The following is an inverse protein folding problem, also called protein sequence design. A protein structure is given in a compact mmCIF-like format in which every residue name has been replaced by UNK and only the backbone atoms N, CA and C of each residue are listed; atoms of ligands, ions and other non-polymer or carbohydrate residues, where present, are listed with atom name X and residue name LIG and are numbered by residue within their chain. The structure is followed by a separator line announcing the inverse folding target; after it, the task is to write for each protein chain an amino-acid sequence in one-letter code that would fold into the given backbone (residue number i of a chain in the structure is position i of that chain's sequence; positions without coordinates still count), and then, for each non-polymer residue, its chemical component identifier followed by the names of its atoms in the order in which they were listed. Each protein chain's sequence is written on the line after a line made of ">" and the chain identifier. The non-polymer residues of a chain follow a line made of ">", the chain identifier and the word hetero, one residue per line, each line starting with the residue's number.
data_IF_447167668522
#
_entry.id   IF_447167668522
#
_cell.length_a   1.000
_cell.length_b   1.000
_cell.length_c   1.000
_cell.angle_alpha   90.00
_cell.angle_beta   90.00
_cell.angle_gamma   90.00
#
_symmetry.space_group_name_H-M   'P 1'
#
loop_
_entity.id
_entity.type
_entity.pdbx_description
1 polymer ?
#
# COMPACT_ATOMS: atom_id res chain seq x y z
N UNK A 1 -3.20 -11.00 -17.80
CA UNK A 1 -3.61 -9.39 -17.75
C UNK A 1 -2.23 -8.87 -17.74
N UNK A 2 -2.01 -7.40 -17.45
CA UNK A 2 -1.18 -6.29 -17.19
C UNK A 2 -1.43 -5.79 -15.56
N UNK A 3 -0.37 -5.86 -15.10
CA UNK A 3 -0.48 -5.09 -13.78
C UNK A 3 -1.70 -4.05 -13.66
N UNK A 4 -1.55 -3.36 -14.39
CA UNK A 4 -2.73 -1.76 -14.14
C UNK A 4 -4.13 -2.30 -14.94
N UNK A 5 -4.40 -3.71 -15.12
CA UNK A 5 -5.44 -4.03 -15.23
C UNK A 5 -6.02 -5.16 -14.08
N UNK A 6 -5.13 -5.32 -13.08
CA UNK A 6 -5.31 -6.23 -11.96
C UNK A 6 -5.56 -5.00 -10.98
N UNK A 7 -5.29 -3.59 -11.32
CA UNK A 7 -5.57 -2.60 -10.10
C UNK A 7 -6.84 -2.60 -10.92
N UNK A 8 -6.93 -2.46 -11.67
CA UNK A 8 -8.83 -2.32 -12.57
C UNK A 8 -9.55 -3.11 -11.63
N UNK A 9 -9.01 -4.35 -11.49
CA UNK A 9 -10.12 -5.44 -10.73
C UNK A 9 -10.05 -5.18 -9.15
N UNK A 10 -8.65 -4.85 -8.84
CA UNK A 10 -9.14 -4.24 -7.13
C UNK A 10 -9.78 -3.09 -6.55
N UNK A 11 -9.80 -2.25 -7.63
CA UNK A 11 -10.66 -1.07 -7.52
C UNK A 11 -11.85 -0.83 -7.46
N UNK A 12 -12.54 -2.22 -8.34
CA UNK A 12 -14.08 -2.80 -8.29
C UNK A 12 -14.25 -1.90 -9.77
N UNK A 13 -13.58 -1.34 -10.37
CA UNK A 13 -14.29 -1.11 -11.69
C UNK A 13 -14.54 -2.07 -12.70
N UNK A 14 -13.97 -3.21 -12.66
CA UNK A 14 -14.56 -4.71 -13.29
C UNK A 14 -14.47 -5.93 -12.59
N UNK A 15 -15.74 -6.47 -12.39
CA UNK A 15 -15.82 -7.60 -11.96
C UNK A 15 -15.79 -9.33 -12.77
N UNK A 16 -15.32 -10.03 -12.00
CA UNK A 16 -14.30 -11.48 -12.46
C UNK A 16 -15.76 -12.58 -12.14
N UNK A 17 -16.77 -12.31 -13.09
CA UNK A 17 -18.21 -13.35 -12.84
C UNK A 17 -17.54 -14.96 -12.84
N UNK A 18 -16.44 -15.33 -13.54
CA UNK A 18 -16.35 -16.51 -13.68
C UNK A 18 -15.23 -17.11 -12.28
N UNK A 19 -15.05 -16.08 -11.26
CA UNK A 19 -14.13 -16.18 -10.37
C UNK A 19 -15.15 -16.30 -8.99
N UNK A 20 -16.41 -15.92 -8.99
CA UNK A 20 -17.40 -15.19 -7.83
C UNK A 20 -17.44 -16.28 -7.03
N UNK A 21 -17.06 -15.93 -5.44
CA UNK A 21 -17.35 -16.99 -4.39
C UNK A 21 -16.21 -17.85 -3.91
N UNK A 22 -15.20 -17.92 -4.96
CA UNK A 22 -14.00 -18.45 -5.08
C UNK A 22 -12.90 -17.69 -4.48
N UNK A 23 -11.33 -18.69 -4.00
CA UNK A 23 -9.90 -17.70 -3.71
C UNK A 23 -9.17 -18.40 -5.07
N UNK A 24 -8.68 -17.26 -6.14
CA UNK A 24 -8.05 -17.26 -6.73
C UNK A 24 -6.60 -17.65 -6.88
N UNK A 25 -5.71 -18.51 -7.27
CA UNK A 25 -4.38 -18.48 -6.90
C UNK A 25 -3.53 -18.03 -7.97
N UNK A 26 -3.31 -16.55 -7.63
CA UNK A 26 -2.05 -16.11 -8.98
C UNK A 26 -1.12 -15.92 -8.46
N UNK A 27 -0.33 -15.32 -9.57
CA UNK A 27 1.44 -15.41 -9.71
C UNK A 27 1.65 -14.06 -10.71
N UNK A 28 2.09 -13.08 -9.91
CA UNK A 28 2.73 -11.42 -10.11
C UNK A 28 4.17 -11.75 -10.61
N UNK A 29 4.71 -11.83 -12.48
CA UNK A 29 5.65 -12.29 -12.84
C UNK A 29 6.62 -10.48 -13.79
N UNK A 30 7.42 -10.45 -12.95
CA UNK A 30 8.19 -9.59 -13.69
C UNK A 30 9.52 -9.91 -14.34
N UNK A 31 9.35 -9.37 -15.87
CA UNK A 31 9.65 -10.21 -16.96
C UNK A 31 10.31 -8.84 -17.77
N UNK A 32 11.95 -9.75 -17.67
CA UNK A 32 12.55 -8.42 -19.07
C UNK A 32 12.72 -8.33 -20.36
N UNK A 33 13.41 -7.25 -20.92
CA UNK A 33 13.19 -7.37 -22.24
C UNK A 33 13.17 -8.47 -23.42
N UNK A 34 13.64 -9.67 -23.06
CA UNK A 34 14.04 -10.52 -23.82
C UNK A 34 12.93 -12.05 -23.41
N UNK A 35 11.51 -11.06 -22.98
CA UNK A 35 10.25 -12.63 -22.34
C UNK A 35 11.09 -13.09 -21.33
N UNK A 36 12.25 -13.06 -20.48
CA UNK A 36 12.53 -13.86 -19.40
C UNK A 36 12.22 -12.98 -18.25
N UNK A 37 11.94 -14.49 -17.43
CA UNK A 37 10.93 -13.93 -15.76
C UNK A 37 12.39 -13.56 -14.84
N UNK A 38 12.14 -12.15 -14.47
CA UNK A 38 13.32 -12.33 -12.94
C UNK A 38 12.83 -12.36 -11.71
N UNK A 39 11.86 -11.86 -11.38
CA UNK A 39 11.12 -12.22 -10.29
C UNK A 39 9.59 -12.71 -9.77
N UNK A 40 9.31 -13.48 -9.61
CA UNK A 40 7.77 -14.02 -9.14
C UNK A 40 6.94 -14.03 -7.66
N UNK A 41 5.98 -13.75 -7.44
CA UNK A 41 5.34 -13.01 -6.08
C UNK A 41 3.87 -14.41 -6.33
N UNK A 42 3.72 -15.05 -5.48
CA UNK A 42 3.04 -16.64 -5.52
C UNK A 42 1.52 -15.94 -4.40
N UNK A 43 0.77 -15.60 -4.67
CA UNK A 43 -0.79 -14.96 -3.68
C UNK A 43 -1.65 -15.24 -4.35
N UNK A 44 -2.80 -15.48 -3.17
CA UNK A 44 -3.64 -15.79 -3.19
C UNK A 44 -4.51 -14.28 -3.40
N UNK A 45 -5.82 -14.50 -3.75
CA UNK A 45 -6.93 -13.37 -3.79
C UNK A 45 -8.40 -13.92 -3.51
N UNK A 46 -9.54 -13.00 -3.13
CA UNK A 46 -10.51 -13.46 -2.94
C UNK A 46 -11.38 -13.23 -3.47
N UNK A 47 -12.48 -13.47 -4.23
CA UNK A 47 -13.69 -12.77 -4.65
C UNK A 47 -14.76 -13.06 -4.04
N UNK A 48 -16.23 -11.79 -4.02
CA UNK A 48 -17.12 -12.10 -3.53
C UNK A 48 -18.11 -12.71 -3.97
N UNK A 49 -19.23 -12.93 -3.70
CA UNK A 49 -20.30 -13.79 -4.64
C UNK A 49 -20.70 -12.75 -5.94
N UNK A 50 -20.51 -11.94 -5.81
CA UNK A 50 -20.85 -10.95 -7.23
C UNK A 50 -19.74 -10.58 -7.99
N UNK A 51 -18.60 -11.42 -7.47
CA UNK A 51 -17.42 -11.02 -8.69
C UNK A 51 -16.24 -10.29 -8.13
N UNK A 52 -16.53 -9.23 -7.16
CA UNK A 52 -15.68 -8.46 -6.69
C UNK A 52 -14.58 -9.03 -6.09
N UNK A 53 -13.16 -8.29 -6.34
CA UNK A 53 -12.04 -8.74 -5.12
C UNK A 53 -12.38 -8.27 -4.31
N UNK A 54 -11.72 -9.06 -2.82
CA UNK A 54 -11.93 -8.89 -1.88
C UNK A 54 -11.08 -7.38 -1.54
N UNK A 55 -12.01 -6.37 -0.67
CA UNK A 55 -10.84 -4.90 -0.29
C UNK A 55 -10.73 -4.53 0.47
N UNK A 56 -10.59 -6.19 1.29
CA UNK A 56 -9.70 -5.87 2.34
C UNK A 56 -8.41 -6.84 1.73
N UNK A 57 -7.81 -6.56 0.85
CA UNK A 57 -6.70 -7.32 -0.16
C UNK A 57 -5.56 -6.24 -0.03
N UNK A 58 -4.15 -6.33 0.28
CA UNK A 58 -3.35 -4.90 0.05
C UNK A 58 -2.13 -5.56 0.09
N UNK A 59 -1.60 -6.41 -0.97
CA UNK A 59 -0.09 -7.11 -0.71
C UNK A 59 0.59 -6.09 -1.51
N UNK A 60 1.72 -5.74 -1.44
CA UNK A 60 2.48 -4.91 -1.74
C UNK A 60 3.73 -5.41 -2.81
N UNK A 61 2.87 -6.17 -4.02
CA UNK A 61 3.54 -7.40 -5.34
C UNK A 61 4.60 -6.76 -5.43
N UNK A 62 4.85 -5.53 -5.83
CA UNK A 62 6.45 -4.95 -6.53
C UNK A 62 7.05 -4.78 -5.58
N UNK A 63 7.12 -4.40 -4.36
CA UNK A 63 8.11 -4.50 -3.16
C UNK A 63 8.38 -5.95 -2.69
N UNK A 64 8.02 -6.83 -2.63
CA UNK A 64 7.87 -8.36 -2.63
C UNK A 64 8.73 -9.01 -3.58
N UNK A 65 8.72 -8.56 -4.51
CA UNK A 65 9.36 -8.85 -5.97
C UNK A 65 11.48 -8.94 -5.95
N UNK A 66 11.18 -7.59 -5.73
CA UNK A 66 12.00 -6.59 -5.12
C UNK A 66 13.26 -7.10 -4.20
N UNK A 67 11.87 -7.73 -2.91
CA UNK A 67 12.87 -8.20 -1.84
C UNK A 67 12.77 -9.85 -1.63
N UNK A 68 12.19 -10.11 -2.73
CA UNK A 68 11.93 -11.87 -2.44
C UNK A 68 13.18 -12.61 -2.52
N UNK A 69 13.55 -13.83 -1.96
CA UNK A 69 14.15 -14.51 -1.79
C UNK A 69 14.81 -15.02 -3.30
N UNK A 70 16.11 -16.13 -3.41
CA UNK A 70 16.54 -16.45 -4.13
C UNK A 70 16.09 -17.95 -4.62
N UNK A 71 14.88 -18.01 -6.05
CA UNK A 71 14.75 -18.88 -6.46
C UNK A 71 15.38 -19.65 -7.26
N UNK A 72 14.61 -20.50 -8.08
CA UNK A 72 15.12 -21.42 -9.46
C UNK A 72 15.41 -20.83 -10.44
N UNK A 73 16.43 -20.84 -11.67
CA UNK A 73 16.62 -20.64 -12.87
C UNK A 73 15.75 -20.49 -13.62
N UNK A 74 14.88 -19.25 -14.20
CA UNK A 74 13.89 -19.98 -15.26
C UNK A 74 14.57 -19.45 -17.10
N UNK A 75 15.96 -19.32 -17.33
CA UNK A 75 16.54 -18.52 -18.15
C UNK A 75 17.20 -17.44 -18.57
N UNK A 76 17.43 -16.75 -16.80
CA UNK A 76 18.00 -15.48 -16.99
C UNK A 76 18.67 -15.51 -15.48
N UNK A 77 19.04 -16.33 -14.78
CA UNK A 77 19.69 -16.71 -13.93
C UNK A 77 18.63 -16.72 -12.56
N UNK A 78 19.31 -17.15 -11.22
CA UNK A 78 18.14 -17.31 -10.11
C UNK A 78 16.98 -16.01 -10.19
N UNK A 79 15.68 -16.59 -9.94
CA UNK A 79 15.02 -15.28 -10.06
C UNK A 79 14.47 -15.08 -8.62
N UNK A 80 14.15 -13.72 -8.33
CA UNK A 80 13.50 -13.66 -7.15
C UNK A 80 12.48 -13.79 -6.46
N UNK A 81 12.22 -14.93 -6.07
CA UNK A 81 10.66 -15.59 -5.04
C UNK A 81 10.53 -14.91 -3.98
N UNK A 82 9.30 -14.64 -4.06
CA UNK A 82 8.19 -14.38 -2.53
C UNK A 82 7.20 -15.87 -2.80
N UNK A 83 6.94 -17.03 -1.92
CA UNK A 83 6.25 -17.52 -1.44
C UNK A 83 6.05 -17.64 0.09
N UNK A 84 5.12 -18.63 0.31
CA UNK A 84 4.90 -18.75 1.51
C UNK A 84 5.18 -18.80 2.58
N UNK A 85 6.87 -20.33 2.09
CA UNK A 85 7.91 -20.58 2.75
C UNK A 85 8.66 -19.65 2.61
N UNK A 86 9.17 -18.26 1.67
CA UNK A 86 9.57 -17.86 1.71
C UNK A 86 9.54 -16.02 1.42
N UNK A 87 8.69 -15.94 2.14
CA UNK A 87 8.15 -14.02 1.96
C UNK A 87 9.36 -13.26 3.50
N UNK A 88 9.90 -12.03 3.12
CA UNK A 88 10.58 -11.93 3.31
C UNK A 88 9.78 -10.62 4.78
N UNK A 89 8.43 -10.36 4.87
CA UNK A 89 7.35 -9.85 5.72
C UNK A 89 6.18 -10.99 6.10
N UNK A 90 6.46 -11.66 7.72
CA UNK A 90 5.70 -12.77 7.83
C UNK A 90 4.71 -12.24 7.70
N UNK A 91 3.62 -11.25 8.42
CA UNK A 91 2.45 -11.02 8.30
C UNK A 91 1.90 -10.71 7.02
N UNK A 92 2.73 -11.16 5.50
CA UNK A 92 2.02 -11.46 4.01
C UNK A 92 1.93 -12.65 4.08
N UNK A 93 2.19 -13.77 4.68
CA UNK A 93 2.64 -15.28 4.65
C UNK A 93 1.54 -16.17 4.33
N UNK A 94 0.34 -15.96 5.25
CA UNK A 94 -0.91 -16.07 5.08
C UNK A 94 -1.79 -16.01 4.03
N UNK A 95 -1.42 -14.76 2.92
CA UNK A 95 -1.97 -14.21 2.00
C UNK A 95 -1.51 -15.27 0.57
N UNK A 96 -0.16 -15.73 1.20
CA UNK A 96 0.82 -16.45 -0.28
C UNK A 96 0.41 -17.78 -0.39
N UNK A 97 0.70 -18.31 -1.05
CA UNK A 97 1.11 -20.07 -1.69
C UNK A 97 2.16 -20.78 -2.40
N UNK A 98 2.50 -21.80 -1.56
CA UNK A 98 4.05 -22.16 -2.18
C UNK A 98 3.79 -22.85 -3.23
N UNK A 99 4.80 -22.75 -4.14
CA UNK A 99 5.06 -23.48 -5.70
C UNK A 99 5.15 -25.07 -5.32
N UNK A 100 4.07 -25.98 -6.22
CA UNK A 100 4.31 -27.18 -6.83
C UNK A 100 5.65 -27.08 -7.79
N UNK A 101 6.79 -28.01 -6.71
CA UNK A 101 8.14 -28.33 -8.33
C UNK A 101 8.00 -30.11 -8.40
N UNK A 102 6.49 -30.80 -8.26
CA UNK A 102 6.56 -32.14 -8.57
C UNK A 102 7.05 -32.22 -10.11
N UNK A 103 7.80 -33.14 -10.63
CA UNK A 103 7.90 -33.54 -11.92
C UNK A 103 6.84 -33.63 -12.80
N UNK A 104 5.74 -33.71 -12.35
CA UNK A 104 4.47 -33.77 -12.94
C UNK A 104 3.68 -32.53 -13.11
N UNK A 105 4.03 -31.90 -12.42
CA UNK A 105 2.80 -30.23 -12.48
C UNK A 105 4.07 -29.30 -11.91
N UNK A 106 5.48 -28.98 -12.65
CA UNK A 106 5.85 -28.11 -12.51
C UNK A 106 5.42 -26.22 -12.44
N UNK A 107 5.27 -25.83 -11.24
CA UNK A 107 4.66 -24.25 -11.44
C UNK A 107 5.58 -23.52 -12.35
N UNK A 108 6.63 -23.16 -11.78
CA UNK A 108 7.60 -22.71 -12.98
C UNK A 108 7.89 -22.82 -14.56
N UNK A 109 7.63 -24.03 -14.73
CA UNK A 109 7.67 -24.36 -16.33
C UNK A 109 6.62 -23.73 -16.89
N UNK A 110 5.20 -24.27 -15.64
CA UNK A 110 3.76 -23.39 -16.83
C UNK A 110 4.28 -21.77 -16.70
N UNK A 111 5.01 -21.43 -15.73
CA UNK A 111 5.14 -19.71 -15.69
C UNK A 111 5.74 -19.38 -16.72
N UNK A 112 6.69 -19.98 -17.01
CA UNK A 112 7.69 -19.57 -18.31
C UNK A 112 7.34 -20.43 -19.67
N UNK A 113 6.23 -21.25 -19.88
CA UNK A 113 5.99 -21.50 -20.92
C UNK A 113 4.89 -20.46 -21.02
N UNK A 114 4.04 -19.96 -20.40
CA UNK A 114 2.86 -19.28 -20.54
C UNK A 114 3.61 -17.65 -20.50
N UNK A 115 4.42 -17.28 -20.52
CA UNK A 115 5.65 -16.11 -20.83
C UNK A 115 6.06 -15.78 -21.89
N UNK A 116 6.60 -17.43 -22.34
CA UNK A 116 6.96 -17.73 -24.27
C UNK A 116 5.94 -17.95 -24.96
N UNK A 117 4.60 -17.86 -24.84
CA UNK A 117 3.59 -17.62 -25.62
C UNK A 117 3.22 -16.48 -25.86
N UNK A 118 3.96 -15.08 -25.07
CA UNK A 118 3.42 -13.73 -25.29
C UNK A 118 2.09 -13.28 -25.27
N UNK A 119 0.83 -13.65 -24.84
CA UNK A 119 -0.64 -13.64 -24.89
C UNK A 119 -0.91 -12.06 -24.81
N UNK A 120 -0.42 -11.27 -24.31
CA UNK A 120 -0.37 -10.05 -23.88
C UNK A 120 0.58 -9.11 -24.65
N UNK A 121 0.96 -9.60 -25.64
CA UNK A 121 1.56 -9.04 -26.46
C UNK A 121 2.93 -7.92 -26.33
N UNK A 122 3.48 -8.52 -24.77
CA UNK A 122 4.84 -7.73 -24.51
C UNK A 122 5.61 -7.35 -25.19
N UNK A 123 6.12 -6.10 -25.28
CA UNK A 123 7.31 -5.15 -25.97
C UNK A 123 8.70 -6.47 -25.54
N UNK A 124 9.41 -6.70 -26.52
CA UNK A 124 10.75 -7.25 -27.27
C UNK A 124 11.48 -6.43 -27.69
N UNK A 125 12.53 -5.92 -26.46
CA UNK A 125 13.91 -5.25 -27.07
C UNK A 125 14.65 -5.78 -27.47
N UNK A 126 15.09 -5.58 -28.93
CA UNK A 126 15.96 -6.03 -29.22
C UNK A 126 17.47 -4.93 -29.09
N UNK A 127 17.55 -5.10 -27.84
CA UNK A 127 18.68 -4.02 -27.53
C UNK A 127 19.87 -5.35 -27.01
N UNK A 128 21.46 -5.06 -27.04
CA UNK A 128 22.33 -6.07 -26.72
C UNK A 128 22.43 -5.42 -25.48
N UNK A 129 22.98 -6.20 -24.32
CA UNK A 129 22.86 -6.21 -23.07
C UNK A 129 24.29 -5.20 -22.63
N UNK A 130 24.10 -4.31 -22.17
CA UNK A 130 25.12 -3.17 -21.57
C UNK A 130 26.04 -4.32 -20.33
N UNK A 131 27.21 -4.86 -20.61
CA UNK A 131 27.92 -5.97 -19.83
C UNK A 131 27.70 -5.91 -18.15
N UNK A 132 27.16 -6.67 -17.85
CA UNK A 132 27.38 -7.20 -16.32
C UNK A 132 28.44 -7.21 -16.08
N UNK A 133 28.73 -5.95 -15.03
CA UNK A 133 29.86 -6.01 -14.51
C UNK A 133 30.38 -7.21 -13.31
N UNK A 134 30.88 -8.26 -14.46
CA UNK A 134 31.40 -9.08 -13.50
C UNK A 134 32.58 -8.59 -12.37
N UNK A 135 31.89 -8.69 -10.78
CA UNK A 135 33.26 -8.21 -9.82
C UNK A 135 34.55 -9.19 -10.29
N UNK A 136 35.55 -8.19 -10.32
CA UNK A 136 36.98 -8.65 -11.12
C UNK A 136 37.51 -9.55 -10.29
N UNK A 137 37.89 -11.26 -10.91
CA UNK A 137 38.66 -12.03 -10.13
C UNK A 137 40.03 -11.60 -9.28
N UNK A 138 40.14 -11.66 -7.79
CA UNK A 138 41.23 -11.62 -7.06
C UNK A 138 42.15 -11.18 -7.53
N UNK A 139 42.85 -10.37 -7.89
CA UNK A 139 44.36 -10.05 -8.41
C UNK A 139 45.04 -10.78 -7.42
N UNK A 140 46.09 -12.00 -7.59
CA UNK A 140 47.17 -12.73 -6.65
C UNK A 140 48.24 -11.66 -6.58
N UNK A 141 48.35 -11.41 -5.88
CA UNK A 141 49.90 -10.01 -5.51
C UNK A 141 50.79 -10.65 -6.61
N UNK A 142 51.32 -9.31 -7.06
CA UNK A 142 52.46 -8.70 -7.68
C UNK A 142 54.04 -9.35 -7.27
N UNK A 143 54.45 -10.71 -7.83
CA UNK A 143 55.96 -11.41 -7.59
C UNK A 143 56.89 -10.07 -7.72
N UNK A 144 57.13 -9.30 -6.59
CA UNK A 144 58.54 -8.67 -6.67
C UNK A 144 59.33 -9.44 -6.97
N UNK A 145 60.82 -9.02 -8.17
CA UNK A 145 61.47 -10.04 -8.85
C UNK A 145 62.28 -10.19 -7.76
N UNK A 146 62.24 -11.64 -8.11
CA UNK A 146 63.67 -12.90 -7.69
C UNK A 146 64.01 -13.06 -9.43
N UNK A 147 65.77 -13.01 -9.27
CA UNK A 147 66.40 -12.95 -10.66
C UNK A 147 66.13 -14.43 -11.01
N UNK A 148 66.13 -15.06 -12.63
CA UNK A 148 66.08 -16.41 -13.03
C UNK A 148 66.94 -17.01 -12.75
N UNK A 149 66.69 -18.26 -12.04
CA UNK A 149 68.02 -19.26 -11.60
C UNK A 149 68.91 -19.46 -13.10
N UNK A 150 70.25 -19.28 -12.81
CA UNK A 150 70.65 -19.71 -14.13
C UNK A 150 70.80 -21.71 -14.16
N UNK A 151 70.37 -22.49 -15.58
CA UNK A 151 70.98 -23.27 -15.37
C UNK A 151 72.81 -23.45 -15.29
N UNK A 152 72.70 -24.68 -14.42
CA UNK A 152 74.21 -24.90 -14.04
C UNK A 152 74.74 -25.86 -15.59
N UNK A 153 75.95 -24.99 -15.74
CA UNK A 153 76.95 -26.19 -16.73
C UNK A 153 76.84 -27.55 -16.05
N UNK A 154 77.21 -28.55 -17.03
CA UNK A 154 77.50 -29.87 -16.57
C UNK A 154 79.00 -29.91 -16.47
N UNK A 155 79.22 -30.65 -15.19
CA UNK A 155 80.77 -30.46 -15.04
C UNK A 155 81.07 -31.90 -15.65
N UNK A 156 82.31 -31.52 -16.40
CA UNK A 156 82.99 -32.76 -16.86
C UNK A 156 84.79 -32.14 -17.33
N UNK A 157 85.36 -32.79 -16.44
CA UNK A 157 86.90 -33.79 -16.23
C UNK A 157 88.06 -32.77 -17.25
N UNK A 158 89.18 -32.38 -16.61
CA UNK A 158 90.21 -32.10 -16.88
C UNK A 158 91.14 -33.65 -17.44
N UNK A 159 91.28 -33.61 -18.80
CA UNK A 159 92.21 -34.76 -19.60
C UNK A 159 93.27 -33.77 -20.21
N UNK A 160 94.33 -33.93 -19.68
CA UNK A 160 95.45 -35.27 -19.62
C UNK A 160 96.51 -34.92 -20.82
N UNK A 161 97.49 -34.17 -20.29
CA UNK A 161 99.00 -33.78 -21.22
C UNK A 161 99.79 -34.96 -20.16
N UNK A 162 99.74 -36.20 -21.00
CA UNK A 162 100.96 -37.20 -21.46
C UNK A 162 101.83 -36.94 -22.20
N UNK A 163 102.32 -36.43 -21.76
CA UNK A 163 104.05 -37.17 -21.72
C UNK A 163 104.63 -38.12 -23.20
N UNK A 164 105.62 -37.45 -23.58
CA UNK A 164 106.75 -38.00 -23.88
C UNK A 164 107.78 -37.28 -24.64
N UNK A 165 109.29 -37.20 -23.79
CA UNK A 165 109.94 -37.89 -24.30
C UNK A 165 110.44 -37.34 -25.36
N UNK A 166 111.88 -36.64 -25.56
CA UNK A 166 112.97 -37.66 -25.14
C UNK A 166 114.17 -36.69 -24.99
N UNK A 167 114.60 -37.19 -23.40
CA UNK A 167 116.12 -36.76 -22.66
C UNK A 167 116.69 -37.85 -23.69
N UNK A 168 117.84 -37.66 -24.25
CA UNK A 168 118.95 -38.32 -24.58
C UNK A 168 120.50 -37.52 -24.26
N UNK A 169 120.86 -38.17 -23.29
CA UNK A 169 122.37 -37.73 -22.44
C UNK A 169 123.22 -39.14 -22.94
N UNK A 170 124.01 -38.55 -23.49
CA UNK A 170 124.72 -39.09 -23.53
C UNK A 170 126.36 -38.02 -23.92
N UNK A 171 127.28 -38.50 -22.91
CA UNK A 171 128.60 -37.76 -23.56
C UNK A 171 129.52 -38.68 -24.02
N UNK A 172 130.42 -38.30 -25.05
CA UNK A 172 131.69 -39.03 -25.33
C UNK A 172 132.77 -38.24 -25.20
N UNK A 173 133.95 -38.89 -24.45
CA UNK A 173 134.90 -37.72 -24.25
C UNK A 173 136.22 -37.89 -25.62
N UNK A 174 137.33 -36.69 -25.11
CA UNK A 174 137.96 -36.91 -26.01
C UNK A 174 138.47 -37.44 -26.56
N UNK A 175 138.99 -37.64 -28.09
CA UNK A 175 140.03 -37.33 -28.61
C UNK A 175 140.35 -37.10 -29.94
N UNK A 176 141.28 -35.58 -30.25
CA UNK A 176 142.51 -35.98 -30.90
C UNK A 176 142.03 -36.28 -32.50
N UNK A 177 141.91 -35.22 -33.52
CA UNK A 177 142.58 -34.94 -34.70
C UNK A 177 141.86 -33.22 -34.92
N UNK A 178 143.10 -32.20 -35.32
CA UNK A 178 142.56 -31.07 -35.47
C UNK A 178 141.86 -30.70 -37.10
N UNK A 179 140.66 -30.18 -36.95
CA UNK A 179 140.64 -29.58 -38.10
C UNK A 179 140.37 -28.04 -38.00
N UNK A 180 141.08 -27.49 -39.70
CA UNK A 180 141.14 -26.71 -39.88
C UNK A 180 140.46 -25.03 -39.35
N UNK A 181 141.16 -24.48 -39.01
CA UNK A 181 140.12 -23.17 -38.71
C UNK A 181 138.85 -22.38 -39.44
N UNK A 182 139.46 -23.12 -41.02
CA UNK A 182 138.25 -22.60 -41.72
C UNK A 182 137.30 -23.55 -42.20
N UNK A 183 136.84 -24.59 -41.32
CA UNK A 183 135.77 -26.09 -41.81
C UNK A 183 134.43 -25.22 -40.47
N UNK A 184 135.36 -24.65 -39.20
CA UNK A 184 134.64 -24.69 -38.51
C UNK A 184 133.54 -23.02 -38.53
N UNK A 185 134.34 -22.36 -38.99
CA UNK A 185 134.42 -21.32 -39.38
C UNK A 185 133.16 -21.27 -40.57
N UNK A 186 132.85 -22.08 -41.91
CA UNK A 186 132.05 -22.34 -42.71
C UNK A 186 130.42 -22.73 -42.06
N UNK A 187 130.86 -24.01 -41.25
CA UNK A 187 129.78 -24.36 -40.57
C UNK A 187 128.74 -24.14 -39.51
N UNK A 188 130.08 -22.70 -38.91
CA UNK A 188 129.21 -21.49 -37.58
C UNK A 188 128.66 -20.53 -39.05
N UNK A 189 128.84 -20.60 -40.19
CA UNK A 189 128.78 -19.31 -40.65
C UNK A 189 126.73 -20.30 -41.52
N UNK A 190 127.13 -21.57 -41.59
CA UNK A 190 125.92 -22.66 -41.87
C UNK A 190 124.93 -22.55 -41.20
N UNK A 191 125.27 -22.44 -39.71
CA UNK A 191 124.32 -22.46 -38.27
C UNK A 191 124.01 -21.19 -38.26
N UNK A 192 124.54 -20.29 -38.27
CA UNK A 192 123.88 -18.49 -38.22
C UNK A 192 122.80 -18.17 -39.25
N UNK A 193 123.38 -18.82 -40.78
CA UNK A 193 122.24 -18.38 -41.55
C UNK A 193 120.88 -19.41 -41.49
N UNK A 194 121.30 -20.79 -41.11
CA UNK A 194 120.01 -21.60 -40.78
C UNK A 194 119.05 -20.60 -39.51
N UNK A 195 119.90 -20.36 -38.55
CA UNK A 195 118.63 -19.27 -37.84
C UNK A 195 118.69 -18.11 -37.92
N UNK A 196 119.54 -17.32 -38.76
CA UNK A 196 119.15 -15.92 -39.45
C UNK A 196 117.44 -16.46 -40.46
N UNK A 197 117.86 -17.65 -40.76
CA UNK A 197 116.61 -18.03 -41.52
C UNK A 197 115.33 -18.35 -40.61
N UNK A 198 115.53 -19.24 -39.96
CA UNK A 198 114.89 -19.58 -38.95
C UNK A 198 113.69 -18.27 -37.92
N UNK A 199 114.26 -17.31 -37.85
CA UNK A 199 114.31 -16.55 -37.18
C UNK A 199 113.24 -15.02 -38.20
N UNK A 200 113.46 -14.97 -39.50
CA UNK A 200 112.94 -14.57 -40.72
C UNK A 200 111.92 -14.90 -40.61
N UNK A 201 111.68 -16.38 -40.88
CA UNK A 201 110.21 -16.96 -41.07
C UNK A 201 109.41 -16.63 -39.54
N UNK A 202 110.42 -16.83 -38.92
CA UNK A 202 109.31 -16.62 -37.59
C UNK A 202 108.57 -15.30 -37.24
N UNK A 203 109.50 -14.10 -37.86
CA UNK A 203 108.92 -12.78 -37.45
C UNK A 203 108.19 -12.68 -39.03
N UNK A 204 108.21 -13.39 -39.75
CA UNK A 204 106.90 -13.42 -41.21
C UNK A 204 105.87 -13.83 -40.25
N UNK A 205 106.12 -14.83 -39.32
CA UNK A 205 104.99 -15.79 -38.77
C UNK A 205 103.85 -14.57 -37.73
N UNK A 206 105.09 -14.20 -37.00
CA UNK A 206 104.23 -13.21 -35.77
C UNK A 206 103.43 -12.24 -36.69
N UNK A 207 103.93 -11.74 -37.54
CA UNK A 207 103.61 -10.28 -38.47
C UNK A 207 102.44 -10.70 -39.09
N UNK A 208 102.29 -11.86 -39.38
CA UNK A 208 100.95 -12.56 -40.04
C UNK A 208 99.82 -12.79 -39.26
N UNK A 209 100.43 -13.27 -38.17
CA UNK A 209 99.47 -13.54 -37.00
C UNK A 209 99.10 -12.02 -36.71
N UNK A 210 99.72 -11.50 -36.24
CA UNK A 210 99.61 -9.46 -35.60
C UNK A 210 98.61 -8.99 -36.50
N UNK A 211 98.82 -9.78 -37.88
CA UNK A 211 97.57 -8.89 -38.94
C UNK A 211 96.53 -9.56 -39.09
N UNK A 212 96.39 -10.71 -39.01
CA UNK A 212 95.41 -11.86 -39.03
C UNK A 212 94.55 -11.08 -37.70
N UNK A 213 94.73 -11.11 -36.15
CA UNK A 213 94.61 -10.47 -34.86
C UNK A 213 94.14 -9.01 -35.47
N UNK A 214 94.71 -8.09 -36.15
CA UNK A 214 94.37 -6.90 -36.40
C UNK A 214 93.00 -6.87 -37.22
N UNK A 215 93.34 -7.72 -38.53
CA UNK A 215 91.69 -8.00 -39.05
C UNK A 215 90.41 -8.20 -38.06
N UNK A 216 90.87 -9.75 -37.09
CA UNK A 216 89.68 -9.93 -36.94
C UNK A 216 89.29 -8.46 -35.69
N UNK A 217 89.87 -8.12 -34.86
CA UNK A 217 89.75 -7.09 -33.86
C UNK A 217 89.35 -5.66 -35.11
N UNK A 218 89.24 -5.56 -35.52
CA UNK A 218 89.23 -4.75 -36.71
C UNK A 218 87.42 -5.12 -37.37
N UNK A 219 87.12 -6.56 -37.68
CA UNK A 219 86.06 -7.00 -37.76
C UNK A 219 85.03 -7.22 -36.67
N UNK A 220 85.19 -7.02 -35.24
CA UNK A 220 84.30 -7.75 -34.44
C UNK A 220 83.95 -6.03 -34.02
N UNK A 221 85.21 -5.02 -33.57
CA UNK A 221 85.07 -3.80 -33.72
C UNK A 221 83.57 -3.22 -34.55
N UNK A 222 83.89 -3.31 -36.14
CA UNK A 222 82.69 -2.99 -36.73
C UNK A 222 81.43 -3.55 -36.59
N UNK A 223 81.21 -4.92 -36.25
CA UNK A 223 79.93 -5.24 -35.91
C UNK A 223 79.32 -5.31 -34.40
N UNK A 224 80.11 -4.51 -33.74
CA UNK A 224 79.77 -4.15 -32.37
C UNK A 224 79.82 -2.67 -32.57
N UNK A 225 79.98 -2.02 -33.40
CA UNK A 225 79.78 -0.97 -33.50
C UNK A 225 78.30 -0.70 -34.71
N UNK A 226 78.20 -1.40 -35.55
CA UNK A 226 76.66 -1.41 -36.58
C UNK A 226 75.92 -2.06 -35.41
N UNK A 227 75.76 -3.17 -34.14
CA UNK A 227 75.03 -3.44 -33.43
C UNK A 227 74.73 -2.35 -32.22
N UNK A 228 75.50 -1.63 -32.65
CA UNK A 228 75.15 -0.41 -31.35
C UNK A 228 74.56 0.84 -31.84
N UNK A 229 74.81 1.00 -32.99
CA UNK A 229 73.98 1.80 -34.31
C UNK A 229 72.66 1.35 -33.99
N UNK A 230 72.29 0.10 -34.39
CA UNK A 230 71.03 -0.44 -34.69
C UNK A 230 70.41 -0.17 -33.56
N UNK A 231 70.73 -0.72 -32.30
CA UNK A 231 69.98 -0.50 -30.87
C UNK A 231 69.78 0.96 -30.42
N UNK A 232 70.93 1.67 -31.25
CA UNK A 232 70.42 3.56 -30.85
C UNK A 232 69.51 3.79 -31.66
N UNK A 233 69.40 3.35 -32.94
CA UNK A 233 68.23 3.94 -34.24
C UNK A 233 66.98 2.98 -33.27
N UNK A 234 66.56 1.95 -33.03
CA UNK A 234 65.48 1.42 -32.12
C UNK A 234 65.12 2.12 -30.42
N UNK A 235 66.03 2.64 -29.90
CA UNK A 235 65.44 3.12 -28.56
C UNK A 235 65.49 4.82 -29.20
N UNK A 236 65.65 5.44 -30.36
CA UNK A 236 65.33 6.35 -30.89
C UNK A 236 64.31 6.53 -31.17
N UNK A 237 63.32 5.10 -32.21
CA UNK A 237 62.16 4.87 -32.60
C UNK A 237 60.75 4.96 -31.56
N UNK A 238 61.27 3.74 -30.63
CA UNK A 238 60.56 3.64 -29.40
C UNK A 238 60.37 4.49 -28.42
N UNK A 239 61.43 5.99 -28.06
CA UNK A 239 61.49 7.44 -27.71
C UNK A 239 60.37 8.32 -28.11
N UNK A 240 60.57 8.14 -29.72
CA UNK A 240 59.90 8.89 -30.39
C UNK A 240 58.19 8.91 -30.54
N UNK A 241 57.86 7.10 -30.79
CA UNK A 241 56.68 6.17 -30.28
C UNK A 241 56.12 6.63 -28.73
N UNK A 242 57.09 6.60 -27.91
CA UNK A 242 56.35 6.83 -26.46
C UNK A 242 55.79 8.32 -26.39
N UNK A 243 57.11 9.10 -27.11
CA UNK A 243 56.67 10.61 -26.87
C UNK A 243 55.50 11.21 -27.58
N UNK A 244 54.75 10.15 -28.79
CA UNK A 244 53.77 10.76 -29.78
C UNK A 244 52.46 10.06 -29.04
N UNK A 245 52.60 9.06 -28.35
CA UNK A 245 51.27 8.19 -27.42
C UNK A 245 51.37 8.99 -26.01
N UNK A 246 52.73 9.80 -25.97
CA UNK A 246 52.25 9.99 -24.55
C UNK A 246 51.62 11.41 -24.66
N UNK A 247 52.10 12.05 -25.32
CA UNK A 247 51.11 13.69 -26.70
C UNK A 247 49.49 13.26 -26.68
N UNK A 248 49.42 12.30 -27.51
CA UNK A 248 47.82 11.73 -27.63
C UNK A 248 47.05 11.31 -26.32
N UNK A 249 47.75 10.58 -25.68
CA UNK A 249 47.18 10.11 -24.18
C UNK A 249 46.87 11.79 -23.40
N UNK A 250 47.76 12.88 -23.53
CA UNK A 250 47.45 14.83 -22.61
C UNK A 250 46.47 14.68 -23.11
N UNK A 251 46.19 15.08 -24.61
CA UNK A 251 45.01 15.89 -25.45
C UNK A 251 43.59 15.29 -25.32
N UNK A 252 43.91 13.73 -25.20
CA UNK A 252 42.30 12.96 -25.27
C UNK A 252 42.29 12.94 -23.65
N UNK A 253 43.11 13.25 -22.55
CA UNK A 253 42.59 13.87 -21.29
C UNK A 253 42.21 15.08 -21.20
N UNK A 254 43.14 15.44 -21.60
CA UNK A 254 42.59 17.31 -21.58
C UNK A 254 40.84 17.43 -22.53
N UNK A 255 40.82 16.82 -23.63
CA UNK A 255 39.81 16.52 -24.58
C UNK A 255 38.38 15.94 -23.51
N UNK A 256 39.09 15.10 -23.15
CA UNK A 256 37.36 14.32 -21.72
C UNK A 256 37.41 15.39 -20.54
N UNK A 257 38.21 15.60 -20.02
CA UNK A 257 38.07 16.75 -19.29
C UNK A 257 37.68 18.00 -19.38
N UNK A 258 37.52 18.90 -20.86
CA UNK A 258 36.56 19.90 -21.09
C UNK A 258 35.29 19.53 -21.26
N UNK A 259 35.06 18.30 -21.84
CA UNK A 259 33.74 17.22 -22.16
C UNK A 259 33.42 17.51 -21.04
N UNK A 260 33.64 16.69 -20.18
CA UNK A 260 33.11 16.44 -18.62
C UNK A 260 32.58 17.76 -18.06
N UNK A 261 33.29 19.15 -17.94
CA UNK A 261 33.36 20.28 -17.56
C UNK A 261 31.67 21.12 -18.74
N UNK A 262 31.98 20.79 -19.62
CA UNK A 262 30.88 21.14 -20.31
C UNK A 262 29.83 20.16 -19.81
N UNK A 263 29.47 18.65 -19.48
CA UNK A 263 28.35 18.24 -19.16
C UNK A 263 27.90 18.76 -18.32
N UNK A 264 28.89 19.28 -17.01
CA UNK A 264 28.79 19.23 -15.61
C UNK A 264 27.46 21.20 -16.14
N UNK A 265 28.34 21.91 -16.84
CA UNK A 265 27.68 23.24 -16.44
C UNK A 265 26.22 22.81 -17.31
N UNK A 266 26.20 22.16 -18.79
CA UNK A 266 24.69 21.52 -19.12
C UNK A 266 23.72 21.01 -18.21
N UNK A 267 24.41 20.28 -17.52
CA UNK A 267 23.60 19.54 -15.90
C UNK A 267 22.93 20.65 -15.17
N UNK A 268 24.10 21.63 -14.83
CA UNK A 268 23.70 22.77 -14.07
C UNK A 268 22.74 23.63 -14.14
N UNK A 269 22.81 24.56 -15.57
CA UNK A 269 21.96 25.40 -16.37
C UNK A 269 20.77 24.09 -16.09
N UNK A 270 20.60 23.21 -16.95
CA UNK A 270 18.99 22.63 -16.82
C UNK A 270 18.46 22.06 -15.61
N UNK A 271 18.78 21.83 -14.81
CA UNK A 271 18.87 21.65 -13.07
C UNK A 271 18.38 23.04 -12.80
N UNK A 272 18.86 24.15 -12.59
CA UNK A 272 18.43 25.48 -12.40
C UNK A 272 16.99 25.76 -13.38
N UNK A 273 16.68 25.51 -14.85
CA UNK A 273 15.68 25.82 -15.23
C UNK A 273 14.06 24.90 -14.88
N UNK A 274 14.57 23.58 -14.53
CA UNK A 274 14.10 22.73 -13.83
C UNK A 274 13.20 23.09 -12.73
N UNK A 275 14.33 23.53 -12.33
CA UNK A 275 13.87 24.27 -10.58
C UNK A 275 12.90 25.62 -10.86
N UNK A 276 13.85 26.72 -11.79
CA UNK A 276 12.45 27.42 -12.08
C UNK A 276 11.20 27.42 -12.76
N UNK A 277 11.20 26.75 -13.57
CA UNK A 277 9.74 25.40 -14.18
C UNK A 277 8.88 25.14 -13.41
N UNK A 278 9.07 24.14 -12.19
CA UNK A 278 8.93 23.54 -11.07
C UNK A 278 7.95 24.77 -10.37
N UNK A 279 8.93 25.98 -9.89
CA UNK A 279 8.48 26.66 -9.38
C UNK A 279 7.75 27.82 -9.51
N UNK A 280 7.41 28.15 -11.10
CA UNK A 280 6.20 28.69 -12.11
C UNK A 280 5.50 28.14 -12.21
N UNK A 281 5.07 26.78 -11.95
CA UNK A 281 4.19 26.09 -12.25
C UNK A 281 3.23 25.94 -11.08
N UNK A 282 4.16 25.46 -9.72
CA UNK A 282 3.91 25.65 -8.28
C UNK A 282 3.04 27.08 -8.21
N UNK A 283 4.02 27.82 -8.56
CA UNK A 283 3.16 29.36 -8.46
C UNK A 283 1.61 29.79 -9.11
N UNK A 284 1.74 29.18 -9.79
CA UNK A 284 0.25 29.03 -11.37
C UNK A 284 -0.66 28.01 -10.31
N UNK A 285 -0.27 27.25 -10.15
CA UNK A 285 -1.15 26.24 -9.03
C UNK A 285 -1.50 27.01 -7.81
N UNK A 286 -0.93 27.43 -7.34
CA UNK A 286 -1.12 28.18 -6.37
C UNK A 286 -2.52 28.98 -6.07
N UNK A 287 -1.74 29.85 -7.29
CA UNK A 287 -2.65 31.56 -8.01
C UNK A 287 -3.98 30.94 -7.86
N UNK A 288 -3.90 30.10 -9.29
CA UNK A 288 -5.74 29.40 -9.23
C UNK A 288 -5.89 28.59 -8.11
N UNK A 289 -5.64 28.09 -7.00
CA UNK A 289 -5.87 27.49 -6.57
C UNK A 289 -6.40 28.84 -5.39
N UNK A 290 -6.09 29.70 -4.71
CA UNK A 290 -6.44 31.05 -4.09
C UNK A 290 -7.17 31.65 -4.95
N UNK A 291 -7.74 31.89 -6.44
CA UNK A 291 -8.68 31.93 -6.81
C UNK A 291 -10.05 31.67 -6.73
N UNK A 292 -9.72 30.32 -7.14
CA UNK A 292 -10.97 29.36 -6.27
C UNK A 292 -11.34 28.85 -5.28
N UNK A 293 -10.25 29.26 -4.31
CA UNK A 293 -10.72 29.49 -3.26
C UNK A 293 -11.99 30.84 -2.81
N UNK A 294 -11.38 31.80 -3.22
CA UNK A 294 -12.10 33.15 -3.05
C UNK A 294 -13.20 33.38 -3.82
N UNK A 295 -13.14 32.66 -4.90
CA UNK A 295 -14.62 32.64 -5.99
C UNK A 295 -15.53 31.83 -4.59
N UNK A 296 -15.29 30.83 -4.16
CA UNK A 296 -16.23 29.72 -3.09
C UNK A 296 -16.15 29.94 -2.20
N UNK A 297 -15.43 31.12 -1.25
CA UNK A 297 -15.77 32.00 -0.48
C UNK A 297 -17.06 32.95 -0.79
N UNK A 298 -16.82 33.59 -1.70
CA UNK A 298 -18.17 34.70 -2.19
C UNK A 298 -18.80 33.84 -2.33
N UNK A 299 -19.16 32.74 -2.91
CA UNK A 299 -20.25 32.19 -3.59
C UNK A 299 -21.32 31.58 -2.05
N UNK A 300 -20.39 31.22 -0.92
CA UNK A 300 -21.16 30.76 0.10
C UNK A 300 -21.43 31.65 0.82
N UNK A 301 -20.64 33.16 1.15
CA UNK A 301 -21.30 34.02 1.56
C UNK A 301 -22.32 34.61 1.03
N UNK A 302 -22.63 34.98 -0.18
CA UNK A 302 -23.82 35.18 -1.32
C UNK A 302 -24.70 34.70 -0.25
N UNK A 303 -24.55 33.31 -0.85
CA UNK A 303 -26.02 32.10 -0.39
C UNK A 303 -26.19 32.21 1.54
N UNK A 304 -25.30 32.64 2.05
CA UNK A 304 -25.75 32.25 3.37
C UNK A 304 -26.19 34.12 3.61
N UNK A 305 -25.58 34.93 3.08
CA UNK A 305 -26.60 35.92 3.13
C UNK A 305 -28.14 36.27 2.59
N UNK A 306 -28.43 35.76 1.35
CA UNK A 306 -29.83 35.15 1.09
C UNK A 306 -30.74 34.52 2.26
N UNK A 307 -29.84 33.61 2.74
CA UNK A 307 -30.77 32.49 3.53
C UNK A 307 -31.07 33.71 5.15
N UNK A 308 -30.00 34.62 5.36
CA UNK A 308 -30.29 35.27 6.53
C UNK A 308 -31.23 36.24 6.46
N UNK A 309 -31.56 36.93 4.69
CA UNK A 309 -32.48 38.29 4.70
C UNK A 309 -34.53 36.72 4.79
N UNK A 310 -34.10 35.80 4.18
CA UNK A 310 -35.18 34.70 4.17
C UNK A 310 -35.21 34.08 5.60
N UNK A 311 -34.18 34.41 6.71
CA UNK A 311 -34.54 34.31 7.84
C UNK A 311 -35.30 35.25 8.70
N UNK A 312 -34.54 36.34 8.15
CA UNK A 312 -35.18 37.94 9.08
C UNK A 312 -36.55 38.05 8.53
N UNK A 313 -36.94 37.95 6.76
CA UNK A 313 -38.61 37.93 6.32
C UNK A 313 -39.36 37.09 7.49
N UNK A 314 -38.94 35.62 7.96
CA UNK A 314 -39.91 34.63 8.43
C UNK A 314 -39.59 34.75 9.91
N UNK A 315 -39.21 35.75 10.70
CA UNK A 315 -38.79 36.25 11.69
C UNK A 315 -40.18 37.38 11.82
N UNK A 316 -40.14 38.21 11.13
CA UNK A 316 -40.84 39.71 10.78
C UNK A 316 -42.57 38.89 10.73
N UNK A 317 -42.59 37.93 9.83
CA UNK A 317 -43.99 36.70 9.88
C UNK A 317 -44.54 36.52 11.07
N UNK A 318 -43.70 35.94 11.85
CA UNK A 318 -43.78 35.11 12.57
C UNK A 318 -44.04 35.82 13.94
N UNK A 319 -43.53 37.09 14.56
CA UNK A 319 -44.41 38.02 14.85
C UNK A 319 -45.49 38.71 14.36
N UNK A 320 -45.64 39.13 13.81
CA UNK A 320 -47.16 39.42 12.61
C UNK A 320 -47.93 38.26 13.22
N UNK A 321 -47.68 37.41 12.75
CA UNK A 321 -49.05 36.69 13.62
C UNK A 321 -49.13 36.17 14.85
N UNK A 322 -48.02 36.72 15.50
CA UNK A 322 -47.99 36.03 17.01
C UNK A 322 -48.58 37.13 17.72
N UNK A 323 -48.51 38.71 17.14
CA UNK A 323 -49.45 39.96 17.46
C UNK A 323 -50.95 39.60 16.94
N UNK A 324 -50.87 38.98 16.27
CA UNK A 324 -52.54 39.03 15.64
C UNK A 324 -53.46 37.97 16.28
N UNK A 325 -52.63 36.68 16.24
CA UNK A 325 -52.83 36.03 17.52
C UNK A 325 -53.10 36.07 19.30
N UNK A 326 -52.27 37.07 19.68
CA UNK A 326 -52.76 37.71 20.98
C UNK A 326 -53.86 38.45 20.83
N UNK A 327 -53.91 39.79 19.44
CA UNK A 327 -55.22 40.50 19.87
C UNK A 327 -56.34 39.70 19.59
N UNK A 328 -56.48 38.46 18.71
CA UNK A 328 -58.13 37.38 18.48
C UNK A 328 -57.86 36.86 20.28
N UNK A 329 -56.61 36.22 21.14
CA UNK A 329 -57.19 35.80 22.52
C UNK A 329 -57.81 36.92 23.18
N UNK A 330 -57.12 38.41 22.91
CA UNK A 330 -57.44 39.28 23.50
C UNK A 330 -59.41 39.74 23.61
N UNK A 331 -59.44 39.47 22.52
CA UNK A 331 -60.68 39.71 21.92
C UNK A 331 -61.71 38.35 22.36
N UNK A 332 -61.32 37.70 22.15
CA UNK A 332 -62.25 36.48 22.29
C UNK A 332 -62.32 36.31 23.76
N UNK A 333 -61.09 36.65 24.88
CA UNK A 333 -61.66 36.82 26.45
C UNK A 333 -62.75 37.90 26.92
N UNK A 334 -62.64 39.01 26.55
CA UNK A 334 -63.32 39.93 25.99
C UNK A 334 -64.92 39.37 25.90
N UNK A 335 -65.27 38.86 24.81
CA UNK A 335 -66.44 38.43 24.10
C UNK A 335 -66.77 37.90 25.08
N UNK A 336 -66.00 36.81 25.90
CA UNK A 336 -66.29 35.56 26.70
C UNK A 336 -67.17 35.60 27.84
N UNK A 337 -66.35 37.54 28.83
CA UNK A 337 -66.61 38.18 29.69
C UNK A 337 -67.97 38.33 29.33
N UNK A 338 -68.21 39.40 28.32
CA UNK A 338 -69.53 39.91 27.91
C UNK A 338 -70.87 38.96 27.76
N UNK A 339 -70.51 37.52 27.28
CA UNK A 339 -71.50 36.82 27.10
C UNK A 339 -71.90 36.16 28.67
N UNK A 340 -70.89 36.04 29.34
CA UNK A 340 -71.22 35.74 30.97
C UNK A 340 -71.84 36.88 31.61
N UNK A 341 -71.68 37.68 31.06
CA UNK A 341 -72.27 39.03 31.99
C UNK A 341 -74.19 39.33 31.09
N UNK A 342 -73.86 39.24 30.21
CA UNK A 342 -75.34 38.95 29.76
C UNK A 342 -76.31 37.96 29.64
N UNK A 343 -75.78 36.90 29.74
CA UNK A 343 -76.42 35.96 30.22
C UNK A 343 -76.84 35.50 31.84
N UNK A 344 -75.93 36.15 32.57
CA UNK A 344 -76.72 36.19 34.06
C UNK A 344 -77.54 37.66 34.16
N UNK A 345 -77.32 38.19 33.35
CA UNK A 345 -77.89 39.31 33.14
C UNK A 345 -79.42 39.38 32.79
N UNK A 346 -79.69 38.54 32.05
CA UNK A 346 -80.96 38.05 30.96
C UNK A 346 -81.52 37.02 31.40
N UNK A 347 -81.07 36.14 31.66
CA UNK A 347 -81.74 35.02 32.43
C UNK A 347 -82.33 34.82 33.41
N UNK A 348 -81.09 35.72 34.48
CA UNK A 348 -81.82 35.35 36.47
C UNK A 348 -82.96 36.66 36.47
N UNK A 349 -83.19 37.97 35.67
CA UNK A 349 -84.66 38.69 35.15
C UNK A 349 -85.57 38.18 34.90
N UNK A 350 -85.35 37.39 33.73
CA UNK A 350 -86.41 36.68 33.32
C UNK A 350 -87.23 35.50 34.30
N UNK A 351 -86.47 34.59 34.77
CA UNK A 351 -86.66 33.45 35.63
C UNK A 351 -87.49 34.38 36.58
N UNK A 352 -86.59 35.06 37.49
CA UNK A 352 -87.43 36.16 38.65
C UNK A 352 -88.52 36.70 38.51
N UNK A 353 -88.90 36.91 36.99
CA UNK A 353 -90.51 37.77 36.91
C UNK A 353 -91.47 36.53 36.59
N UNK A 354 -91.13 35.45 36.05
CA UNK A 354 -91.63 34.27 36.24
C UNK A 354 -92.43 33.82 37.49
N UNK A 355 -91.36 33.93 38.64
CA UNK A 355 -92.26 33.42 39.76
C UNK A 355 -92.82 34.08 40.51
N UNK A 356 -92.45 35.38 40.27
CA UNK A 356 -93.14 37.04 40.69
C UNK A 356 -95.02 36.88 39.91
N UNK A 357 -94.70 36.07 38.97
CA UNK A 357 -96.41 35.88 38.54
C UNK A 357 -96.89 34.84 38.78
N UNK A 358 -96.19 33.98 39.79
CA UNK A 358 -96.78 32.69 40.97
C UNK A 358 -96.20 31.77 39.90
N UNK A 359 -95.61 31.51 38.99
CA UNK A 359 -95.19 30.33 37.92
C UNK A 359 -94.41 29.65 38.99
N UNK A 360 -94.56 28.24 39.06
CA UNK A 360 -93.74 27.24 39.74
C UNK A 360 -92.85 26.41 39.32
N UNK A 361 -91.85 25.96 39.01
CA UNK A 361 -91.11 25.22 38.26
C UNK A 361 -91.30 23.78 38.83
N UNK A 362 -91.70 22.71 38.54
CA UNK A 362 -92.13 21.39 38.71
C UNK A 362 -91.36 20.20 37.52
N UNK A 363 -90.62 19.63 38.17
CA UNK A 363 -89.50 18.80 37.33
C UNK A 363 -90.35 17.11 37.72
N UNK A 364 -91.04 16.03 36.99
CA UNK A 364 -90.85 15.21 37.69
C UNK A 364 -89.25 13.85 37.12
N UNK A 365 -88.72 13.32 38.37
CA UNK A 365 -87.98 12.49 37.85
C UNK A 365 -88.07 11.13 38.57
N UNK A 366 -87.95 9.75 37.88
CA UNK A 366 -87.81 8.82 38.25
C UNK A 366 -87.52 8.06 39.96
N UNK A 367 -88.08 7.76 40.83
CA UNK A 367 -88.02 7.97 42.34
C UNK A 367 -87.70 9.11 43.36
N UNK A 368 -87.79 10.43 42.48
CA UNK A 368 -87.84 11.46 43.12
C UNK A 368 -89.54 11.96 43.18
N UNK A 369 -90.22 11.49 42.09
CA UNK A 369 -91.36 12.13 41.74
C UNK A 369 -91.28 13.49 41.18
N UNK A 370 -92.45 14.23 41.74
CA UNK A 370 -92.61 15.55 41.51
C UNK A 370 -91.62 16.49 42.10
N UNK A 371 -90.35 17.01 41.53
CA UNK A 371 -89.96 17.82 42.65
C UNK A 371 -90.13 19.12 41.80
N UNK A 372 -90.42 20.09 43.08
CA UNK A 372 -90.43 21.69 42.74
C UNK A 372 -88.99 22.07 43.23
N UNK A 373 -88.03 22.74 41.64
CA UNK A 373 -87.64 23.61 41.98
C UNK A 373 -87.06 24.31 42.37
N UNK A 374 -86.40 25.07 43.32
CA UNK A 374 -86.19 26.68 43.50
C UNK A 374 -85.77 27.39 42.48
N UNK A 375 -85.80 28.68 42.16
CA UNK A 375 -85.05 29.47 41.58
C UNK A 375 -83.77 29.81 41.41
N UNK A 376 -83.04 29.84 43.16
CA UNK A 376 -81.57 29.51 43.60
C UNK A 376 -80.93 28.28 43.12
N UNK A 377 -81.97 27.35 42.97
CA UNK A 377 -81.46 26.32 42.73
C UNK A 377 -81.04 25.96 40.94
N UNK A 378 -81.93 26.56 40.25
CA UNK A 378 -82.14 25.89 38.80
C UNK A 378 -81.16 26.40 38.06
N UNK A 379 -79.69 26.76 38.01
CA UNK A 379 -78.47 27.00 37.17
C UNK A 379 -78.43 25.65 37.60
N UNK A 380 -78.06 24.95 38.69
CA UNK A 380 -77.34 23.95 38.93
C UNK A 380 -78.60 22.84 38.31
N UNK A 381 -79.27 22.76 38.33
CA UNK A 381 -80.76 21.91 37.85
C UNK A 381 -80.27 21.47 36.25
N UNK A 382 -79.97 22.76 35.62
CA UNK A 382 -79.41 22.70 33.91
C UNK A 382 -78.58 23.01 33.96
N UNK A 383 -77.64 22.95 34.90
CA UNK A 383 -76.40 21.97 34.58
C UNK A 383 -76.29 20.21 34.74
N UNK A 384 -76.67 19.82 35.40
CA UNK A 384 -77.25 18.68 35.66
C UNK A 384 -78.06 17.90 36.17
N UNK A 385 -79.32 18.11 35.40
CA UNK A 385 -80.58 17.22 36.09
C UNK A 385 -80.54 15.92 36.83
N UNK A 386 -79.35 15.12 36.49
CA UNK A 386 -79.37 13.54 36.87
C UNK A 386 -78.57 13.84 38.46
N UNK A 387 -77.49 14.98 39.02
CA UNK A 387 -77.53 14.53 39.75
C UNK A 387 -78.18 15.58 40.72
N UNK A 388 -78.99 16.47 40.48
CA UNK A 388 -80.08 16.77 41.45
C UNK A 388 -80.90 16.24 41.70
N UNK A 389 -81.81 15.39 40.61
CA UNK A 389 -82.26 14.23 40.86
C UNK A 389 -81.81 12.88 42.18
N UNK A 390 -80.38 12.77 41.68
CA UNK A 390 -79.84 11.92 42.52
C UNK A 390 -79.58 12.62 44.05
N UNK A 391 -79.27 14.04 44.10
CA UNK A 391 -79.43 14.24 45.55
C UNK A 391 -81.04 14.40 46.19
N UNK A 392 -81.84 14.79 45.39
CA UNK A 392 -83.30 14.60 46.22
C UNK A 392 -83.70 13.04 46.38
N UNK A 393 -82.85 12.25 45.84
CA UNK A 393 -83.13 10.50 46.36
C UNK A 393 -82.38 10.76 47.54
N UNK A 394 -81.40 11.41 47.69
CA UNK A 394 -80.42 10.92 49.24
C UNK A 394 -78.92 9.91 48.50
N UNK A 395 -79.01 9.79 46.87
CA UNK A 395 -78.15 8.89 46.65
C UNK A 395 -77.09 9.33 45.74
N UNK A 396 -75.76 8.80 45.61
CA UNK A 396 -74.76 9.19 44.55
C UNK A 396 -75.00 9.61 43.09
N UNK A 397 -74.38 10.59 42.17
CA UNK A 397 -75.05 10.49 41.14
C UNK A 397 -74.84 8.92 39.91
N UNK A 398 -73.58 8.53 39.98
CA UNK A 398 -73.21 7.15 40.11
C UNK A 398 -74.45 6.23 39.92
N UNK A 399 -75.18 6.27 41.60
CA UNK A 399 -76.12 5.17 41.84
C UNK A 399 -77.09 5.15 41.59
N UNK A 400 -77.62 6.44 41.01
CA UNK A 400 -78.59 7.23 40.42
C UNK A 400 -79.35 6.65 38.94
N UNK A 401 -77.39 7.17 38.51
CA UNK A 401 -77.78 6.38 36.76
C UNK A 401 -77.53 4.40 36.83
N UNK A 402 -77.17 4.12 37.33
CA UNK A 402 -77.18 2.81 37.10
C UNK A 402 -78.30 2.00 37.75
N UNK A 403 -78.98 2.82 38.98
CA UNK A 403 -80.68 2.46 39.24
C UNK A 403 -81.51 2.93 38.02
N UNK A 404 -81.27 4.09 37.52
CA UNK A 404 -82.24 4.46 36.30
C UNK A 404 -81.92 3.47 34.88
N UNK A 405 -80.93 3.42 34.89
CA UNK A 405 -80.97 1.96 33.92
C UNK A 405 -81.24 1.00 34.23
N UNK A 406 -81.81 0.06 35.58
CA UNK A 406 -82.07 -0.70 35.53
C UNK A 406 -83.62 -0.41 35.94
N UNK A 407 -83.86 0.43 36.27
CA UNK A 407 -85.65 1.10 36.59
C UNK A 407 -86.28 1.41 35.25
N UNK A 408 -85.81 1.58 34.45
CA UNK A 408 -86.26 1.73 32.30
C UNK A 408 -85.89 0.14 31.84
N UNK A 409 -84.85 -0.81 32.02
CA UNK A 409 -84.79 -1.81 31.71
C UNK A 409 -83.92 -2.92 32.88
N UNK A 410 -84.88 -3.78 33.32
CA UNK A 410 -84.66 -4.24 34.36
C UNK A 410 -83.98 -5.89 33.79
N UNK A 411 -82.65 -5.72 33.39
CA UNK A 411 -82.20 -6.79 32.64
C UNK A 411 -80.76 -7.21 34.06
N UNK A 412 -80.30 -8.42 34.07
CA UNK A 412 -79.14 -8.66 34.61
C UNK A 412 -77.84 -8.29 33.92
N UNK A 413 -77.53 -7.43 34.74
CA UNK A 413 -75.90 -6.80 34.25
C UNK A 413 -74.67 -8.24 34.75
N UNK A 414 -74.94 -8.95 34.64
CA UNK A 414 -74.53 -10.04 34.92
C UNK A 414 -73.00 -10.26 33.87
N UNK A 415 -71.66 -10.00 33.81
CA UNK A 415 -70.78 -10.29 32.96
C UNK A 415 -70.17 -11.80 32.73
N UNK A 416 -70.98 -12.24 31.53
CA UNK A 416 -70.64 -13.44 31.06
C UNK A 416 -69.08 -13.56 30.49
N UNK A 417 -68.76 -12.47 29.52
CA UNK A 417 -67.78 -12.37 29.38
C UNK A 417 -66.99 -10.80 28.95
N UNK A 418 -65.77 -10.49 28.30
CA UNK A 418 -65.14 -9.33 28.00
C UNK A 418 -66.62 -8.15 27.48
N UNK A 419 -67.22 -8.90 26.57
CA UNK A 419 -68.09 -7.66 25.98
C UNK A 419 -69.41 -8.54 25.75
N UNK A 420 -70.36 -9.30 27.05
CA UNK A 420 -71.38 -9.63 27.39
C UNK A 420 -71.55 -9.91 28.82
N UNK A 421 -72.96 -9.24 28.99
CA UNK A 421 -74.10 -9.28 30.15
C UNK A 421 -74.70 -10.52 29.71
N UNK A 422 -75.54 -10.80 30.96
CA UNK A 422 -76.20 -12.09 30.92
C UNK A 422 -77.94 -11.56 30.59
N UNK A 423 -78.26 -10.95 30.81
CA UNK A 423 -79.43 -9.82 30.08
C UNK A 423 -80.68 -10.67 30.29
N UNK A 424 -80.66 -11.73 31.36
CA UNK A 424 -81.91 -12.12 31.66
C UNK A 424 -82.78 -10.86 32.78
N UNK A 425 -83.91 -11.00 32.17
CA UNK A 425 -85.00 -10.16 32.87
C UNK A 425 -85.49 -10.36 34.21
N UNK A 426 -85.30 -9.30 35.13
CA UNK A 426 -85.04 -9.35 36.85
C UNK A 426 -86.34 -8.49 37.43
N UNK A 427 -86.32 -8.52 38.92
CA UNK A 427 -87.28 -7.60 38.72
C UNK A 427 -87.10 -6.39 39.36
N UNK A 428 -88.06 -5.32 38.69
CA UNK A 428 -87.63 -3.90 38.77
C UNK A 428 -87.88 -3.33 40.50
N UNK A 429 -86.55 -2.29 40.34
CA UNK A 429 -86.82 -2.08 41.85
C UNK A 429 -87.20 -0.45 41.77
N UNK A 430 -88.40 -0.06 42.22
CA UNK A 430 -88.99 1.59 42.21
C UNK A 430 -88.23 2.55 42.86
N UNK A 431 -87.74 2.37 44.21
CA UNK A 431 -86.76 3.48 44.92
C UNK A 431 -85.49 3.33 44.83
N UNK A 432 -84.77 4.42 44.33
CA UNK A 432 -83.24 4.27 43.99
C UNK A 432 -82.56 3.76 45.33
N UNK A 433 -82.71 4.32 46.28
CA UNK A 433 -82.11 3.80 48.01
C UNK A 433 -82.18 2.69 48.53
N UNK A 434 -83.35 1.77 47.41
CA UNK A 434 -83.42 0.29 47.99
C UNK A 434 -82.80 -0.80 46.82
N UNK A 435 -81.77 -0.15 45.57
CA UNK A 435 -81.29 -0.62 44.80
C UNK A 435 -79.74 -0.82 45.09
N UNK A 436 -79.89 -1.98 45.46
CA UNK A 436 -77.96 -2.34 45.65
C UNK A 436 -77.16 -3.08 44.56
N UNK A 437 -76.43 -2.79 44.00
CA UNK A 437 -75.40 -2.64 42.80
C UNK A 437 -74.88 -4.08 43.21
N UNK A 438 -74.85 -5.10 42.27
CA UNK A 438 -74.23 -6.47 42.64
C UNK A 438 -75.14 -7.45 42.92
N UNK A 439 -76.57 -6.87 43.39
CA UNK A 439 -77.64 -8.07 44.10
C UNK A 439 -79.00 -7.77 43.39
N UNK A 440 -79.45 -6.32 43.44
CA UNK A 440 -80.59 -5.48 42.02
C UNK A 440 -80.68 -5.80 41.25
N UNK A 441 -79.46 -6.10 40.85
CA UNK A 441 -78.93 -5.75 39.16
C UNK A 441 -78.39 -6.86 38.39
N UNK A 442 -78.70 -8.22 39.65
CA UNK A 442 -78.24 -9.44 39.14
C UNK A 442 -79.51 -10.66 39.03
N UNK A 443 -79.67 -11.44 38.42
CA UNK A 443 -80.73 -12.78 38.24
C UNK A 443 -80.32 -13.93 39.61
N UNK A 444 -81.28 -14.37 39.93
CA UNK A 444 -81.04 -15.68 41.25
C UNK A 444 -79.55 -16.60 40.58
N UNK A 445 -79.11 -16.91 39.91
CA UNK A 445 -78.26 -17.37 38.85
C UNK A 445 -76.98 -16.74 38.97
N UNK A 446 -77.34 -15.18 39.31
CA UNK A 446 -75.75 -14.49 39.40
C UNK A 446 -75.87 -13.75 41.03
N UNK A 447 -76.91 -13.83 41.39
CA UNK A 447 -76.65 -13.37 42.52
C UNK A 447 -75.73 -13.56 43.80
N UNK A 448 -74.95 -12.98 44.47
CA UNK A 448 -74.38 -13.50 45.52
C UNK A 448 -74.96 -14.77 46.30
N UNK A 449 -74.87 -15.36 46.22
CA UNK A 449 -75.01 -16.92 46.66
C UNK A 449 -75.03 -16.91 48.54
N UNK A 450 -76.21 -16.65 48.89
CA UNK A 450 -76.58 -16.03 50.44
C UNK A 450 -75.89 -17.52 51.14
N UNK A 451 -75.12 -17.74 51.87
CA UNK A 451 -73.45 -18.60 52.52
C UNK A 451 -74.87 -18.98 53.95
N UNK A 452 -75.54 -19.84 53.28
CA UNK A 452 -77.00 -20.64 54.34
C UNK A 452 -77.71 -21.52 53.92
N UNK A 453 -77.90 -21.93 52.34
CA UNK A 453 -78.51 -22.98 52.20
C UNK A 453 -77.68 -24.32 51.74
N UNK A 454 -77.31 -25.02 52.54
CA UNK A 454 -77.16 -26.67 51.97
C UNK A 454 -77.77 -27.51 52.91
N UNK A 455 -79.10 -28.51 52.10
CA UNK A 455 -79.75 -29.20 53.14
C UNK A 455 -79.33 -30.20 51.34
N UNK A 456 -78.21 -31.29 51.18
CA UNK A 456 -78.39 -32.30 50.30
C UNK A 456 -79.12 -33.72 50.51
N UNK A 457 -80.29 -33.99 50.08
CA UNK A 457 -80.60 -35.48 50.08
C UNK A 457 -80.33 -36.27 49.23
N UNK A 458 -79.40 -37.11 49.12
CA UNK A 458 -78.87 -37.76 47.64
C UNK A 458 -80.29 -39.41 48.22
N UNK A 459 -80.86 -39.44 47.07
CA UNK A 459 -81.48 -40.96 46.60
C UNK A 459 -80.85 -41.14 45.24
N UNK A 460 -80.64 -42.08 44.99
CA UNK A 460 -80.17 -42.81 43.84
C UNK A 460 -78.61 -43.12 43.91
#
# INVERSE_FOLDING_TARGET
>A
MTYSEFEAILDGVVGMDDFAGDTLKAVFVVVNGRLKVTAAVLFKVGFDRQGYADRAWNLPLRHLADTGGSGPDMGAGAIKLACKSQCSVTWHASSLWDPDMSPKSNTFVRLRDAIAENRLCLPTSSEPEPPLVQAPPQAAPPNWGMPPSQPQPPASRPQQWGQGGDTINSGWDSDDSGLTESQLAALEQEHRNKIAALIKQQRLHIQTLKNEAELELQGTRLKLEKELELARQEVSRLRNEHESLHAQNIALREQNEAQRKQLETMKRTRQLELQAAQQTEKAEVEALRKQYQEQMKQKIQEETAKLKEDIELRNMELMYRHDVAKQLREELTHLRKDKIRLVHEGGDKFLERLEALGVSFIAFHPGAGHVSILLSDMPSYMENPIAYAANKCLVSEEHYRTWLDHYQKPECQAPLSSDKKCGCRIGRVDVPSQFVVGDSDRCEKHKPRSYGDNVVTFRG
#
